data_IF_507227432036
#
_entry.id   IF_507227432036
#
_cell.length_a   1.000
_cell.length_b   1.000
_cell.length_c   1.000
_cell.angle_alpha   90.00
_cell.angle_beta   90.00
_cell.angle_gamma   90.00
#
_symmetry.space_group_name_H-M   'P 1'
#
loop_
_entity.id
_entity.type
_entity.pdbx_description
1 polymer ?
#
# COMPACT_ATOMS: atom_id res chain seq x y z
N UNK A 1 2.45 -8.69 -30.19
CA UNK A 1 1.72 -7.59 -30.07
C UNK A 1 2.70 -6.60 -29.51
N UNK A 2 2.84 -5.53 -29.93
CA UNK A 2 3.42 -4.41 -28.52
C UNK A 2 2.78 -4.28 -27.44
N UNK A 3 3.22 -4.38 -25.79
CA UNK A 3 2.49 -4.33 -24.85
C UNK A 3 1.86 -3.04 -24.71
N UNK A 4 2.35 -1.99 -25.25
CA UNK A 4 2.14 -0.09 -24.72
C UNK A 4 0.82 -0.28 -25.81
N UNK A 5 0.71 -0.85 -26.68
CA UNK A 5 -0.36 -1.01 -28.42
C UNK A 5 -1.69 -1.84 -27.27
N UNK A 6 -1.71 -2.73 -26.90
CA UNK A 6 -2.08 -3.55 -25.97
C UNK A 6 -2.90 -3.31 -24.89
N UNK A 7 -1.92 -2.08 -23.89
CA UNK A 7 -2.73 -1.82 -23.21
C UNK A 7 -3.63 -0.80 -23.07
N UNK A 8 -2.62 0.52 -24.13
CA UNK A 8 -3.75 1.32 -24.25
C UNK A 8 -4.89 0.93 -24.90
N UNK A 9 -4.93 0.00 -25.73
CA UNK A 9 -6.60 -0.25 -26.09
C UNK A 9 -7.41 -1.16 -24.85
N UNK A 10 -7.20 -0.95 -23.98
CA UNK A 10 -7.61 -1.82 -23.38
C UNK A 10 -7.94 -0.71 -21.98
N UNK A 11 -7.34 0.82 -22.21
CA UNK A 11 -8.30 1.50 -21.52
C UNK A 11 -9.09 2.99 -22.08
N UNK A 12 -10.32 2.60 -22.03
CA UNK A 12 -11.26 3.21 -23.07
C UNK A 12 -10.66 5.07 -22.67
N UNK A 13 -10.32 5.74 -21.74
CA UNK A 13 -9.79 6.53 -21.64
C UNK A 13 -9.08 7.42 -22.87
N UNK A 14 -8.20 6.38 -22.51
CA UNK A 14 -6.69 6.62 -23.59
C UNK A 14 -7.12 6.65 -25.13
N UNK A 15 -8.68 6.43 -25.45
CA UNK A 15 -8.88 6.04 -26.93
C UNK A 15 -9.89 7.47 -27.08
N UNK A 16 -9.87 8.22 -26.23
CA UNK A 16 -10.79 9.51 -26.13
C UNK A 16 -10.27 10.62 -26.93
N UNK A 17 -11.05 11.38 -27.99
CA UNK A 17 -10.51 12.14 -28.93
C UNK A 17 -11.18 13.51 -28.36
N UNK A 18 -12.26 13.39 -27.92
CA UNK A 18 -13.73 14.39 -27.73
C UNK A 18 -13.00 15.37 -26.86
N UNK A 19 -12.15 15.78 -25.96
CA UNK A 19 -11.78 16.35 -25.05
C UNK A 19 -10.12 17.17 -25.01
N UNK A 20 -9.52 16.92 -26.10
CA UNK A 20 -8.25 16.80 -26.01
C UNK A 20 -7.87 18.26 -27.81
N UNK A 21 -6.76 19.07 -26.97
CA UNK A 21 -6.33 20.06 -27.78
C UNK A 21 -5.52 19.44 -29.19
N UNK A 22 -5.15 18.07 -29.02
CA UNK A 22 -3.94 17.76 -29.61
C UNK A 22 -4.58 15.91 -30.62
N UNK A 23 -5.91 16.03 -30.58
CA UNK A 23 -6.37 14.55 -30.92
C UNK A 23 -5.80 13.23 -30.22
N UNK A 24 -5.09 12.83 -29.51
CA UNK A 24 -4.55 11.75 -28.76
C UNK A 24 -4.35 12.21 -27.30
N UNK A 25 -4.78 11.46 -26.13
CA UNK A 25 -4.08 11.58 -25.32
C UNK A 25 -2.95 10.99 -24.44
N UNK A 26 -2.10 12.15 -23.68
CA UNK A 26 -0.51 11.49 -23.12
C UNK A 26 -0.74 11.68 -22.09
N UNK A 27 -1.15 10.48 -21.70
CA UNK A 27 -1.22 10.28 -19.69
C UNK A 27 0.27 9.94 -19.17
N UNK A 28 0.91 11.14 -18.52
CA UNK A 28 2.18 10.94 -17.63
C UNK A 28 1.73 10.90 -16.25
N UNK A 29 0.80 10.36 -15.96
CA UNK A 29 0.24 11.22 -14.17
C UNK A 29 0.02 9.90 -13.86
N UNK A 30 0.60 8.46 -13.96
CA UNK A 30 0.52 7.11 -13.53
C UNK A 30 0.94 7.64 -12.33
N UNK A 31 1.95 7.92 -11.12
CA UNK A 31 2.07 7.93 -9.80
C UNK A 31 0.80 8.25 -10.02
N UNK A 32 0.31 8.99 -9.20
CA UNK A 32 -1.30 9.71 -8.81
C UNK A 32 -2.00 9.05 -9.36
N UNK A 33 -2.95 8.43 -10.35
CA UNK A 33 -3.45 7.03 -10.33
C UNK A 33 -3.28 6.64 -11.55
N UNK A 34 -3.89 5.46 -11.42
CA UNK A 34 -3.46 4.64 -12.67
C UNK A 34 -5.00 4.34 -13.81
N UNK A 35 -5.14 4.49 -15.29
CA UNK A 35 -5.96 4.46 -16.09
C UNK A 35 -6.96 3.10 -15.20
N UNK A 36 -7.98 2.70 -15.79
CA UNK A 36 -8.73 1.90 -15.56
C UNK A 36 -8.97 0.58 -16.88
N UNK A 37 -8.73 -0.75 -16.79
CA UNK A 37 -8.85 -1.61 -18.37
C UNK A 37 -10.35 -2.22 -18.35
N UNK A 38 -10.71 -2.24 -19.54
CA UNK A 38 -12.11 -2.86 -19.87
C UNK A 38 -12.41 -3.49 -18.80
N UNK A 39 -11.68 -4.60 -18.63
CA UNK A 39 -11.83 -5.70 -18.03
C UNK A 39 -12.57 -5.38 -16.16
N UNK A 40 -11.72 -4.56 -15.99
CA UNK A 40 -12.43 -3.36 -14.69
C UNK A 40 -13.86 -3.21 -14.75
N UNK A 41 -14.01 -2.52 -15.64
CA UNK A 41 -14.93 -1.53 -15.81
C UNK A 41 -16.01 -2.72 -16.06
N UNK A 42 -16.19 -3.73 -17.08
CA UNK A 42 -17.46 -4.57 -16.93
C UNK A 42 -17.59 -5.34 -15.92
N UNK A 43 -16.06 -5.88 -15.10
CA UNK A 43 -16.63 -6.49 -14.02
C UNK A 43 -17.36 -5.52 -13.14
N UNK A 44 -16.76 -4.37 -12.92
CA UNK A 44 -18.11 -3.50 -12.03
C UNK A 44 -19.32 -3.35 -12.49
N UNK A 45 -19.71 -3.39 -13.62
CA UNK A 45 -20.96 -3.32 -14.42
C UNK A 45 -21.76 -4.87 -14.20
N UNK A 46 -20.80 -5.71 -14.30
CA UNK A 46 -21.63 -7.13 -14.21
C UNK A 46 -21.99 -7.64 -12.50
N UNK A 47 -20.65 -6.77 -11.55
CA UNK A 47 -21.29 -6.90 -9.82
C UNK A 47 -22.54 -6.32 -10.09
N UNK A 48 -22.81 -4.82 -9.77
CA UNK A 48 -24.19 -4.04 -10.10
C UNK A 48 -25.32 -5.02 -10.59
N UNK A 49 -25.21 -5.32 -12.04
CA UNK A 49 -26.23 -5.99 -12.86
C UNK A 49 -26.80 -7.40 -11.90
N UNK A 50 -25.43 -8.28 -11.20
CA UNK A 50 -26.30 -9.81 -11.20
C UNK A 50 -25.66 -9.91 -9.82
N UNK A 51 -24.97 -9.43 -8.84
CA UNK A 51 -24.33 -9.59 -7.82
C UNK A 51 -24.60 -8.82 -6.39
N UNK A 52 -24.58 -7.70 -6.70
CA UNK A 52 -25.11 -6.95 -5.44
C UNK A 52 -26.22 -7.36 -4.22
N UNK A 53 -25.24 -7.37 -3.50
CA UNK A 53 -26.44 -7.59 -1.95
C UNK A 53 -25.26 -7.41 -0.97
N UNK A 54 -25.85 -7.95 0.35
CA UNK A 54 -24.82 -7.56 1.49
C UNK A 54 -24.00 -9.20 1.45
N UNK A 55 -22.72 -9.45 1.69
CA UNK A 55 -21.69 -10.06 1.95
C UNK A 55 -22.06 -10.79 3.49
N UNK A 56 -21.53 -11.97 3.79
CA UNK A 56 -21.29 -12.30 5.05
C UNK A 56 -22.76 -13.19 5.83
N UNK A 57 -23.87 -12.25 6.17
CA UNK A 57 -24.78 -12.33 6.74
C UNK A 57 -25.96 -12.87 6.03
N UNK A 58 -26.07 -12.66 5.23
CA UNK A 58 -27.33 -13.51 3.83
C UNK A 58 -27.07 -14.97 3.82
N UNK A 59 -28.14 -15.42 4.04
CA UNK A 59 -28.39 -17.18 3.92
C UNK A 59 -28.77 -17.24 2.56
N UNK A 60 -29.28 -16.41 1.25
CA UNK A 60 -29.78 -16.62 0.35
C UNK A 60 -28.68 -16.64 -0.55
N UNK A 61 -29.12 -17.35 -2.06
CA UNK A 61 -27.99 -17.70 -2.91
C UNK A 61 -27.22 -16.09 -3.33
N UNK A 62 -27.75 -15.21 -3.23
CA UNK A 62 -27.37 -14.35 -4.02
C UNK A 62 -26.25 -13.23 -3.00
N UNK A 63 -26.43 -13.59 -1.61
CA UNK A 63 -25.62 -12.85 -0.74
C UNK A 63 -24.46 -13.91 -0.64
N UNK A 64 -24.80 -15.44 -0.56
CA UNK A 64 -23.53 -16.41 -0.76
C UNK A 64 -22.40 -16.25 -1.97
N UNK A 65 -23.15 -15.93 -2.81
CA UNK A 65 -21.94 -15.79 -4.35
C UNK A 65 -21.15 -14.08 -4.08
N UNK A 66 -22.03 -13.21 -3.45
CA UNK A 66 -21.41 -12.47 -3.27
C UNK A 66 -20.10 -12.31 -2.17
N UNK A 67 -20.78 -13.28 -1.31
CA UNK A 67 -19.41 -13.49 -0.16
C UNK A 67 -18.32 -14.35 -0.72
N UNK A 68 -18.92 -15.28 -1.78
CA UNK A 68 -17.27 -16.29 -2.56
C UNK A 68 -16.28 -15.39 -3.30
N UNK A 69 -17.29 -13.94 -4.06
CA UNK A 69 -16.60 -12.82 -4.58
C UNK A 69 -15.86 -12.08 -3.68
N UNK A 70 -16.18 -11.28 -2.97
CA UNK A 70 -15.78 -10.70 -2.08
C UNK A 70 -14.34 -11.65 -0.95
N UNK A 71 -14.13 -12.98 -0.62
CA UNK A 71 -13.10 -13.53 -0.21
C UNK A 71 -12.21 -14.11 -1.50
N UNK A 72 -13.05 -13.79 -2.42
CA UNK A 72 -12.16 -14.49 -3.45
C UNK A 72 -10.74 -13.42 -4.09
N UNK A 73 -11.36 -12.24 -3.87
CA UNK A 73 -10.76 -11.09 -4.03
C UNK A 73 -9.59 -10.73 -3.03
N UNK A 74 -9.85 -11.20 -1.75
CA UNK A 74 -8.94 -11.35 -0.72
C UNK A 74 -7.92 -12.01 -0.92
N UNK A 75 -8.32 -13.10 -1.35
CA UNK A 75 -7.37 -14.54 -1.73
C UNK A 75 -6.26 -14.16 -2.77
N UNK A 76 -6.80 -13.63 -3.76
CA UNK A 76 -6.26 -12.95 -5.25
C UNK A 76 -5.12 -12.32 -4.68
N UNK A 77 -5.45 -10.78 -3.71
CA UNK A 77 -4.49 -9.66 -3.11
C UNK A 77 -3.23 -10.76 -2.63
N UNK A 78 -3.79 -11.95 -1.46
CA UNK A 78 -2.79 -12.50 -0.66
C UNK A 78 -1.83 -13.39 -1.55
N UNK A 79 -2.07 -13.40 -3.06
CA UNK A 79 -0.97 -14.11 -3.59
C UNK A 79 -0.37 -12.74 -4.81
N UNK A 80 -0.75 -11.69 -4.49
CA UNK A 80 -0.01 -10.72 -5.22
C UNK A 80 1.08 -10.44 -3.87
N UNK A 81 0.88 -10.54 -2.50
CA UNK A 81 1.77 -10.23 -1.99
C UNK A 81 2.96 -10.86 -1.31
N UNK A 82 2.23 -12.33 -1.91
CA UNK A 82 2.84 -13.48 -1.35
C UNK A 82 2.50 -13.67 0.04
N UNK A 83 1.35 -13.74 0.83
CA UNK A 83 1.42 -13.69 2.02
C UNK A 83 0.55 -15.42 2.72
N UNK A 84 0.65 -15.58 3.79
CA UNK A 84 -0.11 -17.10 4.05
C UNK A 84 -1.59 -17.02 3.64
N UNK A 85 -2.26 -16.24 3.79
CA UNK A 85 -4.17 -16.45 3.58
C UNK A 85 -4.60 -15.35 3.36
N UNK A 86 -6.03 -15.40 2.73
CA UNK A 86 -6.68 -13.70 2.77
C UNK A 86 -7.05 -13.52 4.25
N UNK A 87 -6.63 -14.40 5.59
CA UNK A 87 -7.03 -13.67 6.94
C UNK A 87 -5.91 -12.05 6.59
N UNK A 88 -4.70 -12.22 6.43
CA UNK A 88 -2.78 -11.42 6.67
C UNK A 88 -4.12 -9.90 5.79
N UNK A 89 -5.34 -9.69 4.67
CA UNK A 89 -5.44 -9.15 4.44
C UNK A 89 -6.69 -8.23 4.29
N UNK A 90 -6.41 -7.29 4.76
CA UNK A 90 -7.78 -5.97 5.46
C UNK A 90 -8.04 -5.29 4.56
N UNK A 91 -9.00 -4.86 4.42
CA UNK A 91 -9.71 -3.76 2.85
C UNK A 91 -9.88 -2.52 3.79
N UNK A 92 -9.63 -1.36 3.34
CA UNK A 92 -10.06 0.00 3.72
C UNK A 92 -10.76 0.64 2.48
N UNK A 93 -10.98 1.93 2.93
CA UNK A 93 -11.12 2.97 1.77
C UNK A 93 -9.62 3.57 0.96
N UNK A 94 -8.64 3.22 1.48
CA UNK A 94 -7.48 3.93 1.01
C UNK A 94 -6.15 3.67 1.68
N UNK A 95 -4.80 3.50 1.10
CA UNK A 95 -3.81 3.63 1.81
C UNK A 95 -3.44 4.73 2.55
N UNK A 96 -3.82 5.93 2.66
CA UNK A 96 -3.85 6.16 3.96
C UNK A 96 -4.77 6.57 4.99
N UNK A 97 -5.95 5.74 5.09
CA UNK A 97 -6.87 5.25 6.17
C UNK A 97 -5.86 3.96 6.79
N UNK A 98 -5.28 3.65 5.81
CA UNK A 98 -4.63 1.86 6.02
C UNK A 98 -3.08 2.18 7.49
N UNK A 99 -2.19 3.49 7.01
CA UNK A 99 -1.51 3.97 7.58
C UNK A 99 -2.28 4.73 9.15
N UNK A 100 -3.45 5.40 8.92
CA UNK A 100 -4.01 5.33 10.09
C UNK A 100 -4.57 4.86 11.15
N UNK A 101 -5.14 3.59 10.04
CA UNK A 101 -5.34 2.34 11.10
C UNK A 101 -4.21 1.61 11.76
N UNK A 102 -2.92 1.19 11.44
CA UNK A 102 -2.15 0.86 11.76
C UNK A 102 -1.73 1.74 12.94
N UNK A 103 -1.61 3.11 12.84
CA UNK A 103 -0.85 3.84 13.76
C UNK A 103 -2.35 3.98 15.02
N UNK A 104 -3.37 3.78 14.95
CA UNK A 104 -4.36 4.47 15.63
C UNK A 104 -4.51 3.11 16.55
N UNK A 105 -5.05 2.13 15.78
CA UNK A 105 -5.42 0.51 16.34
C UNK A 105 -4.40 -0.34 17.06
N UNK A 106 -3.32 -0.36 16.87
CA UNK A 106 -1.63 -0.77 16.90
C UNK A 106 -0.95 0.48 17.83
N UNK A 107 -0.46 1.59 17.36
CA UNK A 107 0.39 1.99 17.86
C UNK A 107 0.54 2.82 19.13
N UNK A 108 -0.91 3.51 18.74
CA UNK A 108 -1.43 4.23 20.07
C UNK A 108 -1.83 3.13 21.23
N UNK A 109 -2.07 1.97 21.56
CA UNK A 109 -1.95 1.59 22.33
C UNK A 109 -0.46 0.46 23.17
N UNK A 110 0.59 0.72 22.24
CA UNK A 110 1.98 0.41 22.24
C UNK A 110 2.95 1.50 22.66
N UNK A 111 2.93 2.46 22.20
CA UNK A 111 3.59 3.52 22.16
C UNK A 111 3.54 4.56 23.59
N UNK A 112 4.50 4.79 24.32
CA UNK A 112 4.75 5.34 25.73
C UNK A 112 5.50 6.60 25.58
N UNK A 113 5.24 7.57 26.29
CA UNK A 113 6.16 8.46 26.23
C UNK A 113 7.58 8.08 26.45
N UNK A 114 8.30 8.89 25.37
CA UNK A 114 9.74 9.04 25.04
C UNK A 114 10.41 7.62 24.27
N UNK A 115 9.26 7.11 23.62
CA UNK A 115 9.64 6.22 23.00
C UNK A 115 9.62 7.23 21.31
N UNK A 116 10.60 6.17 20.34
CA UNK A 116 10.77 6.69 18.99
C UNK A 116 10.06 5.67 17.75
N UNK A 117 9.72 6.40 16.88
CA UNK A 117 9.51 6.24 15.58
C UNK A 117 10.23 6.46 14.42
N UNK A 118 10.49 5.57 13.69
CA UNK A 118 11.93 6.21 12.53
C UNK A 118 10.89 6.28 11.32
N UNK A 119 11.08 6.96 11.01
CA UNK A 119 10.80 7.36 8.92
C UNK A 119 11.61 7.44 8.19
N UNK A 120 11.39 7.64 6.86
CA UNK A 120 12.47 8.31 6.21
C UNK A 120 11.85 9.65 5.87
N UNK A 121 13.08 10.51 5.22
CA UNK A 121 12.91 11.70 4.54
C UNK A 121 12.38 11.57 3.13
N UNK A 122 11.74 10.49 2.22
CA UNK A 122 11.55 9.98 1.34
C UNK A 122 9.69 9.72 1.77
N UNK A 123 9.18 9.89 2.65
CA UNK A 123 8.15 9.13 3.06
C UNK A 123 7.32 10.27 2.68
N UNK A 124 6.03 9.62 1.76
CA UNK A 124 4.85 9.98 1.25
C UNK A 124 3.86 10.98 2.65
N UNK A 125 3.19 12.35 2.51
CA UNK A 125 2.46 12.83 3.71
C UNK A 125 1.64 11.78 4.40
N UNK A 126 1.07 10.80 3.81
CA UNK A 126 -0.15 9.69 4.40
C UNK A 126 0.63 8.92 5.38
N UNK A 127 2.17 8.78 5.06
CA UNK A 127 3.02 7.95 6.09
C UNK A 127 3.70 9.01 7.17
N UNK A 128 3.35 10.56 7.12
CA UNK A 128 4.24 11.37 7.81
C UNK A 128 3.24 11.83 8.89
N UNK A 129 2.24 12.35 8.28
CA UNK A 129 0.85 13.45 8.88
C UNK A 129 0.41 12.69 10.38
N UNK A 130 0.32 11.29 10.22
CA UNK A 130 -0.24 10.35 11.13
C UNK A 130 0.35 10.51 12.45
N UNK A 131 1.83 10.41 11.87
CA UNK A 131 2.58 10.06 13.40
C UNK A 131 3.21 11.27 14.06
N UNK A 132 3.24 12.67 13.06
CA UNK A 132 3.32 13.80 13.80
C UNK A 132 2.31 14.11 14.78
N UNK A 133 0.91 13.79 14.32
CA UNK A 133 -0.23 13.85 15.54
C UNK A 133 -0.18 12.84 16.84
N UNK A 134 0.35 11.28 16.48
CA UNK A 134 0.50 10.81 17.81
C UNK A 134 1.63 11.03 18.25
N UNK A 135 2.78 12.17 17.84
CA UNK A 135 4.29 12.39 18.78
C UNK A 135 3.62 13.26 19.56
N UNK A 136 2.63 14.25 19.25
CA UNK A 136 1.97 15.90 19.92
C UNK A 136 1.10 14.55 21.46
N UNK A 137 0.07 13.93 20.76
CA UNK A 137 -0.32 12.89 21.91
C UNK A 137 0.34 12.38 22.97
N UNK A 138 1.28 11.62 22.27
CA UNK A 138 1.98 10.40 23.11
C UNK A 138 3.32 11.28 23.72
N UNK A 139 3.49 11.98 23.29
CA UNK A 139 5.23 13.09 23.61
C UNK A 139 6.28 11.83 23.21
N UNK A 140 5.92 11.04 21.88
CA UNK A 140 7.03 10.24 21.38
C UNK A 140 8.00 11.17 20.20
N UNK A 141 9.19 10.46 20.10
CA UNK A 141 9.92 11.27 19.12
C UNK A 141 10.12 10.47 17.58
N UNK A 142 9.86 11.38 16.53
CA UNK A 142 10.11 11.08 15.18
C UNK A 142 11.64 10.89 14.94
N UNK A 143 12.24 10.19 14.56
CA UNK A 143 13.09 10.27 13.93
C UNK A 143 13.49 9.88 11.93
N UNK A 144 14.40 10.62 11.58
CA UNK A 144 14.33 10.51 10.25
C UNK A 144 15.47 10.32 9.35
N UNK A 145 15.25 8.82 9.07
CA UNK A 145 16.67 8.62 8.21
C UNK A 145 17.06 9.20 6.77
N UNK A 146 18.06 9.62 6.21
CA UNK A 146 18.19 10.12 5.56
C UNK A 146 18.91 9.44 4.33
N UNK A 147 18.79 9.95 3.08
CA UNK A 147 19.33 9.55 1.85
C UNK A 147 20.98 9.42 1.46
N UNK A 148 21.48 8.55 0.63
CA UNK A 148 22.91 8.66 0.59
C UNK A 148 22.94 9.37 -1.56
N UNK A 149 24.02 9.86 -1.78
CA UNK A 149 24.19 10.76 -2.55
C UNK A 149 23.56 9.70 -4.12
N UNK A 150 23.23 8.86 -3.80
CA UNK A 150 22.98 7.93 -5.43
C UNK A 150 20.96 8.07 -5.10
N UNK A 151 20.48 8.54 -4.25
CA UNK A 151 18.93 8.38 -3.76
C UNK A 151 18.37 7.64 -2.86
N UNK A 152 19.29 6.51 -3.03
CA UNK A 152 18.76 5.53 -1.70
C UNK A 152 18.54 5.95 -0.20
N UNK A 153 17.30 5.61 0.30
CA UNK A 153 17.78 5.42 1.73
C UNK A 153 19.15 4.89 2.18
N UNK A 154 19.50 5.60 3.15
CA UNK A 154 21.13 5.44 3.84
C UNK A 154 20.83 4.63 4.80
N UNK A 155 21.22 3.04 4.87
CA UNK A 155 21.26 1.86 5.58
C UNK A 155 22.25 2.27 6.63
N UNK A 156 23.44 2.89 6.56
CA UNK A 156 24.70 3.34 7.82
C UNK A 156 24.08 4.15 8.36
N UNK A 157 23.37 5.06 8.10
CA UNK A 157 22.67 5.95 9.13
C UNK A 157 21.28 5.72 9.71
N UNK A 158 20.84 4.50 8.77
CA UNK A 158 19.34 3.97 9.70
C UNK A 158 20.12 2.66 10.61
N UNK A 159 21.05 2.13 10.41
CA UNK A 159 21.60 1.67 11.85
C UNK A 159 22.01 2.45 12.97
N UNK A 160 22.58 3.56 13.10
CA UNK A 160 22.84 4.61 13.85
C UNK A 160 21.55 4.90 14.31
N UNK A 161 20.36 5.19 13.69
CA UNK A 161 19.26 6.20 14.18
C UNK A 161 18.83 5.11 14.92
N UNK A 162 18.21 3.83 15.11
CA UNK A 162 17.85 2.89 15.74
C UNK A 162 18.49 2.97 17.29
N UNK A 163 17.25 2.76 18.08
CA UNK A 163 18.25 2.53 19.49
C UNK A 163 17.26 1.86 20.18
N UNK A 164 17.25 1.78 21.96
CA UNK A 164 16.71 0.97 22.55
C UNK A 164 15.59 1.42 22.73
N UNK A 165 14.51 2.70 22.76
CA UNK A 165 13.31 3.63 22.77
C UNK A 165 12.81 3.37 21.47
N UNK A 166 13.38 2.37 19.99
CA UNK A 166 12.88 2.55 18.87
C UNK A 166 11.73 1.46 19.12
N UNK A 167 10.66 1.74 18.87
CA UNK A 167 9.05 1.26 19.03
C UNK A 167 8.14 1.07 17.59
N UNK A 168 8.92 1.22 16.77
CA UNK A 168 8.31 1.25 14.88
C UNK A 168 9.00 1.83 14.53
N UNK A 169 8.72 1.83 13.06
CA UNK A 169 9.77 1.56 11.62
C UNK A 169 8.86 1.69 10.88
N UNK A 170 9.13 3.09 10.24
CA UNK A 170 7.64 2.96 8.63
C UNK A 170 8.57 3.64 7.47
N UNK A 171 9.16 2.64 6.52
CA UNK A 171 9.82 3.30 5.40
C UNK A 171 8.87 2.67 4.26
N UNK A 172 9.40 3.89 3.14
CA UNK A 172 8.87 3.81 1.72
C UNK A 172 9.61 2.79 1.08
N UNK A 173 8.98 1.85 -0.46
CA UNK A 173 9.55 0.87 -0.65
C UNK A 173 9.85 1.42 -2.11
N UNK A 174 9.30 2.16 -2.67
CA UNK A 174 9.52 3.21 -4.12
C UNK A 174 9.22 4.47 -3.77
N UNK A 175 10.03 5.31 -3.65
CA UNK A 175 9.12 7.11 -3.89
C UNK A 175 8.34 7.42 -4.44
N UNK A 176 7.28 7.91 -4.60
CA UNK A 176 6.73 8.71 -5.80
C UNK A 176 7.31 9.89 -6.65
N UNK A 177 8.50 10.31 -5.42
CA UNK A 177 9.53 11.37 -5.67
C UNK A 177 10.70 11.23 -6.11
N UNK A 178 11.26 10.43 -6.37
CA UNK A 178 12.72 9.83 -6.85
C UNK A 178 12.52 8.51 -7.77
N UNK A 179 11.69 7.46 -7.64
CA UNK A 179 11.41 6.60 -8.23
C UNK A 179 12.15 5.60 -8.06
N UNK A 180 13.26 5.57 -7.49
CA UNK A 180 14.11 4.15 -6.70
C UNK A 180 13.90 3.21 -6.15
N UNK A 181 13.74 2.16 -6.13
CA UNK A 181 13.51 1.29 -5.39
C UNK A 181 14.69 0.85 -4.27
N UNK A 182 13.81 1.24 -2.88
CA UNK A 182 15.07 0.72 -1.86
C UNK A 182 15.03 -0.84 -1.49
N UNK A 183 16.15 -1.11 -0.94
CA UNK A 183 16.74 -2.33 -1.23
C UNK A 183 15.75 -2.80 1.09
N UNK A 184 14.57 -2.62 0.96
CA UNK A 184 13.63 -2.56 1.91
C UNK A 184 13.90 -4.31 3.07
N UNK A 185 14.13 -5.51 2.34
CA UNK A 185 14.34 -6.25 3.08
C UNK A 185 15.86 -6.21 3.63
N UNK A 186 16.65 -5.36 3.42
CA UNK A 186 17.44 -5.06 4.66
C UNK A 186 17.41 -4.29 5.38
N UNK A 187 16.51 -3.54 5.49
CA UNK A 187 16.20 -2.51 6.55
C UNK A 187 14.91 -3.83 7.93
N UNK A 188 14.19 -3.92 6.86
CA UNK A 188 13.47 -4.88 7.57
C UNK A 188 13.62 -6.25 8.63
N UNK A 189 14.80 -6.72 7.57
CA UNK A 189 15.82 -7.96 8.67
C UNK A 189 16.47 -7.47 9.77
N UNK A 190 16.91 -6.26 9.74
CA UNK A 190 17.27 -5.22 11.06
C UNK A 190 16.24 -5.56 12.40
N UNK A 191 14.64 -5.03 11.86
CA UNK A 191 13.73 -4.54 13.09
C UNK A 191 13.06 -5.55 12.93
N UNK A 192 13.49 -7.19 11.74
CA UNK A 192 12.70 -8.26 12.66
C UNK A 192 14.11 -8.93 13.98
N UNK A 193 14.88 -8.73 14.08
CA UNK A 193 16.02 -9.05 14.29
C UNK A 193 15.92 -8.67 16.18
N UNK A 194 15.52 -7.18 15.90
CA UNK A 194 15.46 -6.54 17.08
C UNK A 194 13.85 -6.63 17.38
N UNK A 195 12.73 -7.32 16.56
CA UNK A 195 11.60 -7.65 17.26
C UNK A 195 10.78 -5.99 17.02
N UNK A 196 11.18 -5.29 16.57
CA UNK A 196 10.87 -3.89 16.05
C UNK A 196 9.55 -3.91 14.79
N UNK A 197 8.27 -3.71 15.14
CA UNK A 197 7.44 -3.67 13.99
C UNK A 197 7.53 -2.66 12.53
N UNK A 198 7.98 -2.87 12.16
CA UNK A 198 8.12 -2.85 10.88
C UNK A 198 6.80 -2.86 9.44
N UNK A 199 6.92 -1.32 9.14
CA UNK A 199 5.62 -0.93 8.31
C UNK A 199 6.59 -0.86 6.70
N UNK A 200 5.68 -1.00 5.75
CA UNK A 200 6.24 -0.92 4.26
C UNK A 200 5.40 -0.10 3.17
N UNK A 201 5.50 1.08 3.04
CA UNK A 201 4.65 1.84 1.92
C UNK A 201 5.05 1.51 0.54
N UNK A 202 3.80 0.04 -0.01
CA UNK A 202 3.88 -0.40 -0.85
C UNK A 202 3.51 0.43 -2.29
N UNK A 203 2.99 1.75 -1.80
CA UNK A 203 1.93 2.19 -2.45
C UNK A 203 2.62 2.16 -4.48
N UNK A 204 3.81 2.37 -4.27
CA UNK A 204 4.60 2.99 -5.94
C UNK A 204 4.96 1.45 -5.89
N UNK A 205 5.49 0.74 -5.49
CA UNK A 205 6.02 -0.51 -5.85
C UNK A 205 5.08 -1.72 -6.19
N UNK A 206 3.79 -1.70 -5.84
CA UNK A 206 3.33 -3.02 -6.42
C UNK A 206 2.72 -3.28 -7.63
N UNK A 207 2.43 -2.04 -8.50
CA UNK A 207 2.54 -2.01 -10.02
C UNK A 207 3.40 -2.75 -11.22
N UNK A 208 4.66 -2.48 -10.31
CA UNK A 208 5.74 -2.58 -11.61
C UNK A 208 6.58 -3.89 -11.14
N UNK A 209 6.50 -4.19 -9.59
CA UNK A 209 7.42 -5.63 -9.12
C UNK A 209 6.28 -6.25 -7.96
N UNK A 210 6.67 -7.50 -7.93
CA UNK A 210 5.83 -8.27 -6.91
C UNK A 210 6.20 -8.14 -5.55
N UNK A 211 5.47 -7.79 -4.65
CA UNK A 211 5.47 -8.10 -3.49
C UNK A 211 5.82 -9.46 -2.72
N UNK A 212 6.40 -9.49 -1.62
CA UNK A 212 6.72 -10.99 -0.95
C UNK A 212 7.24 -10.28 0.70
N UNK A 213 5.75 -10.50 0.93
CA UNK A 213 5.81 -9.81 2.23
C UNK A 213 6.91 -10.80 3.18
N UNK A 214 6.34 -12.17 3.05
CA UNK A 214 7.58 -13.00 3.99
C UNK A 214 8.83 -13.03 3.48
N UNK A 215 9.22 -12.70 2.14
CA UNK A 215 10.71 -12.21 2.21
C UNK A 215 11.23 -11.20 2.76
N UNK A 216 10.14 -10.19 2.78
CA UNK A 216 10.46 -8.85 3.35
C UNK A 216 10.24 -9.15 4.71
N UNK A 217 9.62 -10.34 5.39
CA UNK A 217 9.45 -10.25 7.08
C UNK A 217 9.11 -8.77 7.93
N UNK A 218 8.45 -7.74 6.91
CA UNK A 218 7.19 -6.82 7.47
C UNK A 218 6.09 -7.26 8.35
N UNK A 219 5.48 -6.94 9.29
CA UNK A 219 4.47 -6.48 10.07
C UNK A 219 3.46 -5.94 9.18
N UNK A 220 3.39 -5.06 8.76
CA UNK A 220 2.41 -4.32 7.64
C UNK A 220 2.97 -4.04 6.42
N UNK A 221 2.06 -4.30 5.38
CA UNK A 221 2.13 -3.67 3.96
C UNK A 221 1.11 -2.86 3.46
N UNK A 222 1.36 -1.64 3.48
CA UNK A 222 0.29 -0.65 2.36
C UNK A 222 0.46 -0.48 0.64
N UNK A 223 -0.77 -1.19 0.31
CA UNK A 223 -0.88 0.21 -1.02
C UNK A 223 -2.37 0.35 -1.56
N UNK A 224 -2.37 1.65 -2.46
CA UNK A 224 -3.98 1.32 -2.90
C UNK A 224 -4.52 1.08 -4.18
N UNK A 225 -5.63 0.84 -4.23
CA UNK A 225 -6.04 0.17 -5.23
C UNK A 225 -6.14 0.80 -6.84
N UNK A 226 -6.43 2.09 -6.74
CA UNK A 226 -6.59 3.16 -7.37
C UNK A 226 -5.02 3.72 -8.26
N UNK A 227 -3.42 3.11 -7.50
CA UNK A 227 -2.53 3.17 -8.07
C UNK A 227 -2.16 1.98 -8.97
N UNK A 228 -2.89 0.46 -8.52
CA UNK A 228 -2.90 -0.52 -9.25
C UNK A 228 -3.84 -1.24 -10.59
N UNK A 229 -4.32 -0.80 -11.54
CA UNK A 229 -5.51 -0.30 -12.47
C UNK A 229 -6.96 -0.92 -12.19
N UNK A 230 -7.14 -0.68 -10.29
CA UNK A 230 -8.17 -1.27 -9.83
C UNK A 230 -9.15 0.44 -9.32
N UNK A 231 -10.15 0.40 -9.02
CA UNK A 231 -10.86 1.31 -8.55
C UNK A 231 -10.61 1.95 -6.98
N UNK A 232 -11.18 3.37 -7.50
CA UNK A 232 -10.72 4.39 -6.06
C UNK A 232 -11.60 3.61 -5.38
N UNK A 233 -11.34 4.01 -3.48
CA UNK A 233 -12.12 3.64 -2.81
C UNK A 233 -11.51 2.15 -1.75
N UNK A 234 -10.38 1.90 -2.66
CA UNK A 234 -9.93 0.24 -1.74
C UNK A 234 -8.75 0.87 -1.62
N UNK A 235 -8.63 0.58 -0.21
CA UNK A 235 -6.48 0.40 0.28
C UNK A 235 -6.89 -1.19 0.80
N UNK A 236 -5.08 -1.35 0.54
CA UNK A 236 -4.93 -2.69 0.85
C UNK A 236 -4.13 -2.69 2.19
N UNK A 237 -4.25 -3.38 3.63
CA UNK A 237 -3.22 -3.43 4.57
C UNK A 237 -3.04 -4.76 4.62
N UNK A 238 -1.77 -5.24 4.70
CA UNK A 238 -1.52 -6.58 5.12
C UNK A 238 -1.13 -6.45 6.25
N UNK A 239 -0.92 -7.05 6.96
CA UNK A 239 -0.96 -7.64 8.39
C UNK A 239 -0.09 -9.19 8.80
N UNK A 240 0.61 -9.21 9.28
CA UNK A 240 1.48 -10.60 9.97
C UNK A 240 0.99 -11.08 10.77
N UNK A 241 0.65 -12.86 10.92
CA UNK A 241 0.06 -13.34 12.22
C UNK A 241 0.81 -12.79 13.82
N UNK A 242 1.72 -12.55 13.64
CA UNK A 242 2.77 -12.25 14.84
C UNK A 242 1.54 -11.28 16.04
#
# INVERSE_FOLDING_TARGET
MNLFKYIKQQSPLLNIKKYLKYNHIVFLDNAASTQKPCSLLENQTIYYSKYNSNVNRGSYKLANKNSLLYNKSRLRISKLLNCRGSNNVVLLSGGTEAFNFVQNSFCSKFLKNNDNVILSILEHHSNIIPWILLSIKLNIKLKFIGICTNGYLNFLHYIKTVDKHTKFISLVHVSNLLGLINPIAKFSNISSVLNIPFLIDGTQYIIHNRANVLKYKCDFYIFSSHKVMSSFGVGVLYINDK
#
